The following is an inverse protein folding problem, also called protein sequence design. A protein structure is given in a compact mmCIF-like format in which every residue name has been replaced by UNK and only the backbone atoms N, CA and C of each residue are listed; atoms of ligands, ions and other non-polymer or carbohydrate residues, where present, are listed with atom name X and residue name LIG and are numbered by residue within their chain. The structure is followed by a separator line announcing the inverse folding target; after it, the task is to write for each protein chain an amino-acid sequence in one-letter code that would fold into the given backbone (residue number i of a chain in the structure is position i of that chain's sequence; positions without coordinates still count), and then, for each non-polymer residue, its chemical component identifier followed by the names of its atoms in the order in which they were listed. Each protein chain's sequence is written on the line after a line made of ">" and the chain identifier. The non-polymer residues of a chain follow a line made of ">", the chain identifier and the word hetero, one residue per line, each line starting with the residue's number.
data_IF_542921215503
#
_entry.id   IF_542921215503
#
_cell.length_a   1.000
_cell.length_b   1.000
_cell.length_c   1.000
_cell.angle_alpha   90.00
_cell.angle_beta   90.00
_cell.angle_gamma   90.00
#
_symmetry.space_group_name_H-M   'P 1'
#
loop_
_entity.id
_entity.type
_entity.pdbx_description
1 polymer ?
#
# COMPACT_ATOMS: atom_id res chain seq x y z
N UNK A 1 59.59 30.44 35.03
CA UNK A 1 60.00 29.10 33.49
C UNK A 1 59.08 28.50 33.75
N UNK A 2 57.82 28.71 32.76
CA UNK A 2 56.72 28.19 32.31
C UNK A 2 57.06 26.69 31.92
N UNK A 3 56.49 25.79 32.40
CA UNK A 3 56.44 23.91 31.82
C UNK A 3 55.32 23.97 31.11
N UNK A 4 55.69 23.26 29.66
CA UNK A 4 54.85 22.89 28.84
C UNK A 4 53.82 21.98 29.09
N UNK A 5 52.50 22.49 28.42
CA UNK A 5 51.28 22.15 28.02
C UNK A 5 51.76 20.55 27.03
N UNK A 6 51.42 19.77 27.63
CA UNK A 6 51.60 18.19 26.62
C UNK A 6 49.57 18.15 26.60
N UNK A 7 49.19 18.36 25.35
CA UNK A 7 47.78 17.95 25.16
C UNK A 7 47.75 16.69 24.56
N UNK A 8 47.21 16.09 25.50
CA UNK A 8 47.31 14.20 24.84
C UNK A 8 45.70 14.02 24.09
N UNK A 9 45.94 14.57 22.76
CA UNK A 9 44.93 13.88 22.19
C UNK A 9 44.46 12.96 21.75
N UNK A 10 43.85 11.81 22.57
CA UNK A 10 43.55 10.22 22.64
C UNK A 10 42.16 10.45 21.54
N UNK A 11 42.51 10.34 20.46
CA UNK A 11 41.48 9.51 19.53
C UNK A 11 41.25 8.18 20.12
N UNK A 12 39.77 8.36 20.55
CA UNK A 12 39.20 7.18 20.77
C UNK A 12 38.14 7.25 20.16
N UNK A 13 38.36 6.63 18.95
CA UNK A 13 37.63 5.66 18.05
C UNK A 13 36.00 5.85 18.05
N UNK A 14 35.65 6.05 17.03
CA UNK A 14 34.38 5.99 16.60
C UNK A 14 33.73 4.78 16.29
N UNK A 15 32.91 4.07 17.56
CA UNK A 15 32.00 3.13 16.91
C UNK A 15 30.85 2.90 18.05
N UNK A 16 29.41 3.90 17.56
CA UNK A 16 28.76 3.00 16.84
C UNK A 16 27.51 3.98 16.89
N UNK A 17 27.61 4.50 15.70
CA UNK A 17 25.99 5.45 15.31
C UNK A 17 25.76 5.03 13.82
N UNK A 18 25.66 4.09 13.44
CA UNK A 18 25.22 3.55 12.07
C UNK A 18 24.00 3.22 12.12
N UNK A 19 22.67 3.44 13.10
CA UNK A 19 21.65 3.54 12.97
C UNK A 19 20.99 4.21 12.09
N UNK A 20 20.67 4.24 10.87
CA UNK A 20 19.49 4.67 10.17
C UNK A 20 20.02 6.52 9.78
N UNK A 21 20.88 6.47 8.42
CA UNK A 21 20.89 7.74 7.68
C UNK A 21 20.31 7.24 6.03
N UNK A 22 20.05 6.41 6.59
CA UNK A 22 20.02 5.77 4.44
C UNK A 22 18.20 5.96 4.05
N UNK A 23 18.14 7.54 4.39
CA UNK A 23 17.04 8.35 3.60
C UNK A 23 16.61 7.73 2.12
N UNK A 24 17.06 7.25 1.69
CA UNK A 24 17.25 7.19 0.37
C UNK A 24 16.86 5.80 -0.59
N UNK A 25 16.19 5.81 -1.08
CA UNK A 25 15.58 4.71 -1.95
C UNK A 25 15.47 3.28 -1.60
N UNK A 26 14.88 2.95 -1.09
CA UNK A 26 14.87 1.47 -0.50
C UNK A 26 14.12 0.47 -1.87
N UNK A 27 14.89 0.09 -2.33
CA UNK A 27 14.47 -0.62 -3.90
C UNK A 27 14.34 -1.97 -3.42
N UNK A 28 13.66 -2.53 -2.36
CA UNK A 28 13.50 -3.49 -1.77
C UNK A 28 13.25 -5.17 -2.70
N UNK A 29 12.26 -4.29 -3.67
CA UNK A 29 11.38 -5.28 -4.06
C UNK A 29 11.69 -6.60 -5.11
N UNK A 30 13.47 -5.79 -5.55
CA UNK A 30 14.53 -7.17 -6.24
C UNK A 30 14.46 -8.07 -5.27
N UNK A 31 14.59 -7.89 -4.08
CA UNK A 31 14.55 -9.48 -3.49
C UNK A 31 12.97 -10.16 -3.11
N UNK A 32 12.09 -9.46 -3.43
CA UNK A 32 11.16 -9.99 -3.87
C UNK A 32 10.77 -10.89 -5.16
N UNK A 33 10.79 -10.17 -6.24
CA UNK A 33 10.66 -10.93 -7.55
C UNK A 33 10.80 -12.12 -7.95
N UNK A 34 11.95 -12.69 -7.26
CA UNK A 34 12.75 -14.12 -7.62
C UNK A 34 11.55 -15.12 -7.36
N UNK A 35 10.59 -15.13 -6.16
CA UNK A 35 8.99 -15.63 -6.23
C UNK A 35 8.02 -15.02 -6.54
N UNK A 36 7.91 -13.86 -6.75
CA UNK A 36 6.84 -12.68 -6.91
C UNK A 36 6.76 -11.93 -8.44
N UNK A 37 7.46 -13.22 -9.20
CA UNK A 37 7.57 -12.47 -10.90
C UNK A 37 6.46 -11.85 -11.38
N UNK A 38 5.14 -11.89 -10.64
CA UNK A 38 4.14 -11.48 -11.70
C UNK A 38 3.88 -10.29 -11.99
N UNK A 39 4.74 -9.60 -10.20
CA UNK A 39 4.36 -8.71 -10.18
C UNK A 39 5.58 -7.38 -10.56
N UNK A 40 6.84 -8.23 -10.91
CA UNK A 40 8.00 -7.51 -11.53
C UNK A 40 7.52 -7.13 -13.19
N UNK A 41 6.82 -7.78 -13.69
CA UNK A 41 6.49 -7.77 -15.01
C UNK A 41 5.10 -6.81 -15.31
N UNK A 42 4.64 -6.62 -14.09
CA UNK A 42 3.41 -5.95 -14.30
C UNK A 42 3.30 -4.46 -14.68
N UNK A 43 3.00 -4.15 -15.58
CA UNK A 43 2.97 -3.22 -16.71
C UNK A 43 1.85 -2.71 -16.96
N UNK A 44 1.52 -1.49 -16.47
CA UNK A 44 -0.37 -0.81 -16.18
C UNK A 44 -0.35 0.77 -15.87
N UNK A 45 -1.56 1.00 -16.88
CA UNK A 45 -1.66 2.46 -17.29
C UNK A 45 -1.51 3.45 -16.25
N UNK A 46 -1.36 2.84 -14.73
CA UNK A 46 -1.50 3.31 -13.38
C UNK A 46 -1.50 3.00 -11.94
N UNK A 47 -0.37 3.08 -11.66
CA UNK A 47 0.39 2.51 -10.49
C UNK A 47 0.46 3.42 -9.37
N UNK A 48 0.87 2.33 -8.17
CA UNK A 48 0.28 2.77 -6.86
C UNK A 48 1.75 3.62 -7.01
N UNK A 49 2.83 4.74 -6.13
CA UNK A 49 3.36 5.35 -5.20
C UNK A 49 4.53 4.23 -4.87
N UNK A 50 3.67 3.69 -3.72
CA UNK A 50 4.39 2.60 -3.00
C UNK A 50 5.22 1.22 -3.58
N UNK A 51 3.93 0.99 -4.91
CA UNK A 51 4.89 -0.53 -5.91
C UNK A 51 5.43 0.40 -6.64
N UNK A 52 5.62 1.19 -7.08
CA UNK A 52 6.63 1.67 -8.50
C UNK A 52 8.18 2.30 -7.48
N UNK A 53 8.00 1.92 -6.45
CA UNK A 53 8.78 2.13 -5.44
C UNK A 53 9.90 1.21 -4.54
N UNK A 54 8.98 0.00 -5.09
CA UNK A 54 9.34 -1.32 -4.79
C UNK A 54 9.79 -1.63 -3.74
N UNK A 55 8.96 -0.70 -2.43
CA UNK A 55 9.25 -0.37 -1.26
C UNK A 55 7.53 -1.46 -0.87
N UNK A 56 7.45 -2.83 -0.77
CA UNK A 56 5.82 -3.39 -0.52
C UNK A 56 6.30 -4.05 0.74
N UNK A 57 7.67 -3.27 1.34
CA UNK A 57 7.10 -3.20 3.11
C UNK A 57 6.25 -2.42 3.72
N UNK A 58 5.95 -1.64 2.90
CA UNK A 58 4.64 -0.37 3.38
C UNK A 58 3.45 -0.83 3.75
N UNK A 59 2.82 -1.85 2.87
CA UNK A 59 1.66 -2.62 3.21
C UNK A 59 2.30 -4.13 3.88
N UNK A 60 3.27 -4.83 3.44
CA UNK A 60 3.46 -6.40 3.30
C UNK A 60 4.15 -6.34 4.40
N UNK A 61 3.95 -7.23 5.46
CA UNK A 61 4.27 -7.82 6.76
C UNK A 61 5.44 -9.60 6.15
N UNK A 62 6.39 -9.48 5.53
CA UNK A 62 7.35 -10.43 5.23
C UNK A 62 7.60 -11.71 5.99
N UNK A 63 7.48 -12.77 6.07
CA UNK A 63 7.22 -13.97 6.22
C UNK A 63 6.14 -14.44 7.73
N UNK A 64 5.11 -14.55 7.03
CA UNK A 64 3.79 -14.76 8.03
C UNK A 64 3.31 -16.22 7.45
N UNK A 65 2.46 -17.09 8.03
CA UNK A 65 2.29 -18.20 8.05
C UNK A 65 1.67 -18.98 6.36
N UNK A 66 1.02 -17.73 6.04
CA UNK A 66 1.10 -17.87 4.48
C UNK A 66 1.37 -17.70 3.27
N UNK A 67 2.78 -18.17 2.94
CA UNK A 67 3.67 -17.30 2.01
C UNK A 67 2.83 -16.90 0.55
N UNK A 68 1.64 -17.48 0.28
CA UNK A 68 1.23 -17.35 -1.18
C UNK A 68 0.10 -16.04 -1.41
N UNK A 69 -0.49 -15.65 0.03
CA UNK A 69 -1.17 -14.54 0.80
C UNK A 69 -0.15 -13.40 1.13
N UNK A 70 0.31 -12.62 -0.02
CA UNK A 70 0.91 -11.57 1.19
C UNK A 70 0.39 -11.14 2.26
N UNK A 71 1.03 -11.44 3.52
CA UNK A 71 0.46 -10.49 4.69
C UNK A 71 0.45 -9.11 4.55
N UNK A 72 -0.39 -8.46 5.33
CA UNK A 72 -0.32 -7.07 5.26
C UNK A 72 0.17 -6.51 6.93
N UNK A 73 0.70 -5.66 6.85
CA UNK A 73 1.17 -4.91 8.49
C UNK A 73 -0.22 -4.83 9.32
N UNK A 74 -1.05 -4.31 9.13
CA UNK A 74 -2.64 -4.26 10.05
C UNK A 74 -3.39 -5.38 9.05
N UNK A 75 -4.17 -5.84 9.84
CA UNK A 75 -4.68 -7.59 9.44
C UNK A 75 -5.63 -6.60 8.34
N UNK A 76 -5.61 -6.52 7.39
CA UNK A 76 -6.71 -6.70 6.12
C UNK A 76 -7.89 -8.22 6.70
N UNK A 77 -8.42 -7.83 7.73
CA UNK A 77 -10.16 -8.11 7.56
C UNK A 77 -10.59 -7.62 6.51
N UNK A 78 -11.13 -8.38 6.27
CA UNK A 78 -12.43 -7.29 5.11
C UNK A 78 -12.83 -6.05 5.21
N UNK A 79 -12.67 -5.71 7.02
CA UNK A 79 -13.69 -4.82 7.39
C UNK A 79 -12.36 -3.57 7.39
N UNK A 80 -11.09 -3.97 7.67
CA UNK A 80 -10.11 -3.10 8.11
C UNK A 80 -9.61 -2.12 7.02
N UNK A 81 -10.03 -0.77 6.59
CA UNK A 81 -9.83 0.16 5.83
C UNK A 81 -8.63 1.12 6.14
N UNK A 82 -8.41 0.67 7.43
CA UNK A 82 -7.23 1.49 8.55
C UNK A 82 -5.60 1.33 8.15
N UNK A 83 -4.83 0.27 6.97
CA UNK A 83 -3.86 0.48 6.41
C UNK A 83 -3.74 1.86 5.25
N UNK A 84 -4.87 1.31 4.49
CA UNK A 84 -5.07 3.33 3.44
C UNK A 84 -4.85 4.51 4.49
N UNK A 85 -5.63 4.24 5.26
CA UNK A 85 -5.65 5.65 6.30
C UNK A 85 -4.03 6.08 6.32
N UNK A 86 -3.76 4.84 6.89
CA UNK A 86 -2.44 5.47 7.44
C UNK A 86 -1.52 6.43 6.32
N UNK A 87 -1.89 6.32 4.94
CA UNK A 87 -1.45 7.34 4.35
C UNK A 87 -2.60 7.87 3.28
N UNK A 88 -3.74 8.15 3.44
CA UNK A 88 -4.77 8.65 2.69
C UNK A 88 -5.88 8.85 3.92
N UNK A 89 -5.53 10.26 4.44
CA UNK A 89 -6.89 10.94 5.40
C UNK A 89 -7.93 10.20 4.78
N UNK A 90 -8.72 9.98 5.66
CA UNK A 90 -10.25 9.78 5.29
C UNK A 90 -10.59 11.46 5.06
N UNK A 91 -10.42 12.28 5.70
CA UNK A 91 -10.47 13.90 5.12
C UNK A 91 -10.49 14.36 4.15
N UNK A 92 -9.51 13.66 3.27
CA UNK A 92 -8.33 13.99 2.02
C UNK A 92 -8.63 13.12 0.82
N UNK A 93 -8.89 11.79 1.18
CA UNK A 93 -8.76 10.97 -0.14
C UNK A 93 -10.42 11.50 -1.20
N UNK A 94 -11.51 11.68 -0.01
CA UNK A 94 -12.81 12.03 -0.72
C UNK A 94 -13.42 10.75 -1.34
N UNK A 95 -14.03 10.23 -0.64
CA UNK A 95 -14.45 8.78 -0.95
C UNK A 95 -15.75 9.02 -1.98
N UNK A 96 -15.72 8.95 -2.82
CA UNK A 96 -16.60 8.91 -4.28
C UNK A 96 -17.75 7.70 -4.03
N UNK A 97 -18.10 6.81 -3.44
CA UNK A 97 -18.17 5.80 -2.47
C UNK A 97 -18.46 5.23 -1.43
N UNK A 98 -19.60 4.76 -0.34
CA UNK A 98 -19.00 4.34 0.55
C UNK A 98 -18.45 2.96 0.74
N UNK A 99 -17.05 3.10 1.67
CA UNK A 99 -16.51 1.52 2.16
C UNK A 99 -16.88 1.66 3.64
N UNK A 100 -16.08 0.15 4.16
CA UNK A 100 -16.22 0.07 5.60
C UNK A 100 -17.39 -0.56 6.35
N UNK A 101 -17.20 0.10 7.61
CA UNK A 101 -18.58 -0.10 8.50
C UNK A 101 -19.33 -1.84 7.90
N UNK A 102 -20.59 -1.44 7.75
CA UNK A 102 -21.08 -2.89 7.81
C UNK A 102 -21.69 -2.59 5.86
N UNK A 103 -20.84 -1.94 5.27
CA UNK A 103 -21.04 -1.80 3.59
C UNK A 103 -20.61 -3.35 3.17
N UNK A 104 -21.27 -3.89 2.40
CA UNK A 104 -21.17 -5.07 1.80
C UNK A 104 -21.47 -5.40 -0.22
N UNK A 105 -20.14 -5.51 -0.20
CA UNK A 105 -20.21 -6.35 -1.85
C UNK A 105 -21.74 -6.65 -2.15
N UNK A 106 -22.92 -6.33 -2.79
CA UNK A 106 -24.00 -7.35 -2.99
C UNK A 106 -23.84 -8.47 -3.73
N UNK A 107 -22.63 -8.47 -5.06
CA UNK A 107 -22.35 -9.32 -5.88
C UNK A 107 -21.73 -11.04 -4.74
N UNK A 108 -20.77 -10.46 -3.80
CA UNK A 108 -19.76 -11.26 -3.06
C UNK A 108 -20.42 -11.76 -1.77
N UNK A 109 -21.38 -10.83 -1.18
CA UNK A 109 -21.84 -10.48 0.22
C UNK A 109 -20.22 -10.36 1.45
N UNK A 110 -19.39 -9.80 1.01
CA UNK A 110 -17.67 -9.50 1.76
C UNK A 110 -18.17 -8.39 1.96
N UNK A 111 -17.44 -7.70 2.95
CA UNK A 111 -17.37 -6.15 3.01
C UNK A 111 -16.62 -5.47 1.99
N UNK A 112 -17.18 -4.11 2.01
CA UNK A 112 -16.41 -3.91 0.65
C UNK A 112 -15.34 -2.87 1.42
N UNK A 113 -14.12 -3.07 0.72
CA UNK A 113 -12.99 -1.76 0.70
C UNK A 113 -12.50 -1.19 0.01
N UNK A 114 -11.24 -0.50 0.12
CA UNK A 114 -10.85 0.64 -0.90
C UNK A 114 -10.51 -0.83 -1.76
N UNK A 115 -9.58 -1.72 -1.66
CA UNK A 115 -9.17 -2.48 -2.50
C UNK A 115 -9.80 -4.31 -2.50
N UNK A 116 -11.25 -4.55 -1.94
CA UNK A 116 -11.78 -6.13 -1.88
C UNK A 116 -12.69 -6.27 -3.32
N UNK A 117 -13.32 -4.53 -3.64
CA UNK A 117 -13.88 -4.79 -5.02
C UNK A 117 -13.55 -3.70 -5.70
N UNK A 118 -12.99 -2.33 -5.49
CA UNK A 118 -12.56 -1.46 -6.61
C UNK A 118 -11.51 -0.76 -7.07
N UNK A 119 -10.44 -1.15 -5.86
CA UNK A 119 -9.24 -0.89 -6.21
C UNK A 119 -8.39 -2.05 -6.58
N UNK A 120 -6.99 -1.79 -7.31
CA UNK A 120 -5.82 -2.73 -7.13
C UNK A 120 -4.55 -1.91 -6.43
N UNK A 121 -4.28 -2.17 -4.96
CA UNK A 121 -3.06 -1.46 -4.52
C UNK A 121 -1.73 -1.27 -5.20
N UNK A 122 -1.47 -2.22 -6.20
CA UNK A 122 -0.32 -2.77 -6.58
C UNK A 122 -0.23 -1.26 -8.41
N UNK A 123 -1.51 -1.59 -8.74
CA UNK A 123 -1.59 -0.98 -9.91
C UNK A 123 -2.80 -0.99 -10.86
N UNK A 124 -3.33 -1.04 -11.68
CA UNK A 124 -4.29 -0.96 -12.92
C UNK A 124 -4.14 0.15 -13.97
N UNK A 125 -4.79 -0.59 -15.27
CA UNK A 125 -5.02 0.29 -16.54
C UNK A 125 -6.09 1.44 -16.15
N UNK A 126 -6.98 1.15 -15.21
CA UNK A 126 -7.64 2.43 -15.13
C UNK A 126 -7.39 3.55 -13.99
N UNK A 127 -8.17 4.71 -14.61
CA UNK A 127 -7.50 5.83 -13.31
C UNK A 127 -8.05 5.81 -12.02
N UNK A 128 -7.39 6.01 -10.76
CA UNK A 128 -7.14 5.83 -9.34
C UNK A 128 -7.31 4.32 -9.13
N UNK A 129 -6.66 3.69 -10.12
CA UNK A 129 -6.05 2.64 -9.47
C UNK A 129 -7.17 1.07 -9.94
N UNK A 130 -8.18 1.58 -10.52
CA UNK A 130 -9.82 0.84 -10.60
C UNK A 130 -9.41 -0.55 -11.04
N UNK A 131 -10.21 -1.51 -10.79
CA UNK A 131 -9.89 -2.93 -11.29
C UNK A 131 -10.79 -2.95 -12.56
N UNK A 132 -11.73 -2.07 -12.72
CA UNK A 132 -12.46 -1.89 -13.73
C UNK A 132 -12.89 -0.60 -14.80
N UNK A 133 -12.83 0.14 -15.56
CA UNK A 133 -13.26 1.21 -16.24
C UNK A 133 -14.23 1.84 -15.05
N UNK A 134 -14.04 2.63 -14.67
CA UNK A 134 -14.72 3.67 -14.18
C UNK A 134 -15.74 4.38 -14.83
N UNK A 135 -16.80 5.25 -14.32
CA UNK A 135 -17.88 5.62 -14.03
C UNK A 135 -19.26 4.73 -14.41
N UNK A 136 -20.12 4.58 -15.64
CA UNK A 136 -21.32 4.17 -15.67
C UNK A 136 -21.04 2.61 -15.44
N UNK A 137 -19.65 2.32 -15.49
CA UNK A 137 -19.96 0.72 -16.37
C UNK A 137 -19.28 -0.55 -14.41
N UNK A 138 -18.64 0.70 -13.83
CA UNK A 138 -18.61 0.68 -12.56
C UNK A 138 -19.77 0.34 -11.50
N UNK A 139 -20.61 1.64 -11.92
CA UNK A 139 -21.62 1.72 -10.75
C UNK A 139 -22.76 0.39 -11.26
N UNK A 140 -22.99 -0.54 -12.33
CA UNK A 140 -23.80 -0.92 -12.83
C UNK A 140 -23.49 -2.14 -12.80
N UNK A 141 -21.91 -2.44 -11.97
CA UNK A 141 -21.85 -3.61 -11.88
C UNK A 141 -22.47 -4.60 -10.61
N UNK A 142 -22.79 -3.60 -9.58
CA UNK A 142 -23.28 -3.77 -8.57
C UNK A 142 -24.94 -3.37 -8.50
N UNK A 143 -25.23 -1.87 -9.01
CA UNK A 143 -26.26 -1.67 -8.63
C UNK A 143 -27.16 -1.78 -10.55
N UNK A 144 -27.90 -2.84 -10.32
CA UNK A 144 -28.18 -3.33 -11.71
C UNK A 144 -29.38 -2.69 -11.96
N UNK A 145 -30.21 -2.15 -10.75
CA UNK A 145 -31.70 -2.02 -11.15
C UNK A 145 -31.39 -0.37 -11.67
N UNK A 146 -30.02 0.42 -11.74
CA UNK A 146 -29.81 2.10 -12.70
C UNK A 146 -30.02 1.48 -14.03
N UNK A 147 -29.85 0.56 -14.77
CA UNK A 147 -29.91 0.19 -15.86
C UNK A 147 -31.67 0.06 -16.32
N UNK A 148 -32.25 -0.53 -15.74
CA UNK A 148 -33.94 -0.69 -15.68
C UNK A 148 -34.51 0.96 -15.53
N UNK A 149 -34.11 1.64 -14.98
CA UNK A 149 -34.57 2.75 -14.64
C UNK A 149 -35.85 2.47 -13.19
N UNK A 150 -35.11 2.14 -12.25
CA UNK A 150 -35.67 1.88 -11.16
C UNK A 150 -34.96 2.42 -10.07
N UNK A 151 -34.10 3.20 -9.99
CA UNK A 151 -33.11 3.90 -9.04
C UNK A 151 -33.50 4.87 -8.30
N UNK A 152 -33.61 4.67 -6.67
CA UNK A 152 -33.58 5.88 -6.10
C UNK A 152 -32.97 6.58 -5.77
#
# INVERSE_FOLDING_TARGET
>A
MTLLVVVIVSVSESISNSYSQNEGKVERGSLCFPCHADFKDKNVGYEHKPFIQEDCSRCHKFHGDNPRKGNLKKNFSQADIDLCYSCHPNDKLGLSHPVGGNMRDPNTGYLMTCTSTCHDPHGSDYRFILRQEGGKNLCISCHKELIEGRGR
#
